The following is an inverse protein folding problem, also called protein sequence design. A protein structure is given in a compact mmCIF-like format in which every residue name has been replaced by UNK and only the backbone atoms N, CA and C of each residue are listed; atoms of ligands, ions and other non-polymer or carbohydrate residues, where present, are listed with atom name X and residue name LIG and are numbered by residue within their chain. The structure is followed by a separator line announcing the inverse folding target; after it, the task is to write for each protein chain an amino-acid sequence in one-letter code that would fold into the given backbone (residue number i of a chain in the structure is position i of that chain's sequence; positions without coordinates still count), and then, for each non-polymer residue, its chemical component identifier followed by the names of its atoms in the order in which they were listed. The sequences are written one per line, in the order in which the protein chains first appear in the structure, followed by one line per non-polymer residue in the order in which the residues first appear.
data_IF_138298086978
#
_entry.id   IF_138298086978
#
_cell.length_a   1.000
_cell.length_b   1.000
_cell.length_c   1.000
_cell.angle_alpha   90.00
_cell.angle_beta   90.00
_cell.angle_gamma   90.00
#
_symmetry.space_group_name_H-M   'P 1'
#
loop_
_entity.id
_entity.type
_entity.pdbx_description
1 polymer ?
#
# COMPACT_ATOMS: atom_id res chain seq x y z
N UNK A 1 -8.31 -28.65 -11.47
CA UNK A 1 -8.27 -27.88 -12.48
C UNK A 1 -7.95 -26.57 -11.96
N UNK A 2 -7.11 -25.71 -12.81
CA UNK A 2 -6.53 -24.21 -12.00
C UNK A 2 -7.51 -23.45 -12.01
N UNK A 3 -8.05 -22.65 -10.91
CA UNK A 3 -9.22 -21.99 -11.43
C UNK A 3 -8.71 -20.70 -10.73
N UNK A 4 -9.16 -19.44 -11.35
CA UNK A 4 -8.73 -18.06 -11.05
C UNK A 4 -8.96 -18.03 -9.18
N UNK A 5 -10.29 -18.50 -8.74
CA UNK A 5 -10.46 -18.41 -7.56
C UNK A 5 -9.21 -18.64 -7.11
N UNK A 6 -8.16 -20.00 -6.85
CA UNK A 6 -6.86 -20.30 -6.72
C UNK A 6 -5.80 -19.26 -6.60
N UNK A 7 -6.26 -18.00 -7.14
CA UNK A 7 -5.74 -16.74 -6.71
C UNK A 7 -5.73 -15.85 -5.66
N UNK A 8 -6.93 -16.31 -5.08
CA UNK A 8 -7.50 -15.62 -3.71
C UNK A 8 -7.66 -16.10 -2.77
N UNK A 9 -6.87 -15.98 -1.64
CA UNK A 9 -6.95 -16.48 -0.54
C UNK A 9 -7.54 -15.35 1.00
N UNK A 10 -8.40 -15.10 1.12
CA UNK A 10 -9.04 -14.05 2.21
C UNK A 10 -8.79 -15.09 3.52
N UNK A 11 -8.14 -13.93 4.65
CA UNK A 11 -8.33 -14.24 5.50
C UNK A 11 -9.86 -14.59 6.72
N UNK A 12 -9.89 -15.74 6.96
CA UNK A 12 -11.21 -16.17 7.81
C UNK A 12 -12.22 -16.52 6.54
N UNK A 13 -11.80 -17.11 5.16
CA UNK A 13 -12.66 -17.97 4.30
C UNK A 13 -13.68 -16.77 3.28
N UNK A 14 -13.67 -15.38 3.76
CA UNK A 14 -14.53 -15.11 3.42
C UNK A 14 -15.13 -15.02 2.21
N UNK A 15 -16.16 -14.99 1.32
CA UNK A 15 -16.52 -14.67 -0.16
C UNK A 15 -15.69 -13.85 -0.92
N UNK A 16 -14.89 -13.79 -2.02
CA UNK A 16 -14.67 -12.72 -3.11
C UNK A 16 -15.49 -11.60 -3.49
N UNK A 17 -15.09 -10.36 -3.30
CA UNK A 17 -15.62 -9.34 -3.93
C UNK A 17 -15.86 -9.48 -5.89
N UNK A 18 -16.73 -9.22 -6.43
CA UNK A 18 -16.83 -9.10 -7.57
C UNK A 18 -15.52 -8.55 -8.29
N UNK A 19 -14.92 -7.11 -7.48
CA UNK A 19 -13.14 -6.39 -8.03
C UNK A 19 -12.15 -7.54 -7.53
N UNK A 20 -12.63 -8.20 -6.98
CA UNK A 20 -11.17 -9.36 -6.49
C UNK A 20 -11.47 -10.08 -7.43
N UNK A 21 -12.83 -11.16 -7.49
CA UNK A 21 -12.46 -12.07 -8.55
C UNK A 21 -11.80 -11.43 -10.28
N UNK A 22 -12.68 -10.15 -10.85
CA UNK A 22 -11.91 -9.68 -11.75
C UNK A 22 -10.34 -9.72 -11.25
N UNK A 23 -9.28 -9.40 -10.46
CA UNK A 23 -8.11 -9.11 -10.48
C UNK A 23 -7.65 -10.50 -10.52
N UNK A 24 -8.36 -11.37 -9.50
CA UNK A 24 -7.77 -12.88 -9.72
C UNK A 24 -7.70 -13.43 -10.93
N UNK A 25 -8.69 -12.91 -11.70
CA UNK A 25 -9.20 -13.42 -13.26
C UNK A 25 -7.54 -12.88 -14.37
N UNK A 26 -7.38 -11.66 -13.55
CA UNK A 26 -6.96 -10.69 -14.39
C UNK A 26 -5.28 -11.74 -14.11
N UNK A 27 -4.36 -11.95 -12.99
CA UNK A 27 -3.52 -12.14 -12.45
C UNK A 27 -3.33 -13.87 -13.66
N UNK A 28 -4.56 -15.06 -13.44
CA UNK A 28 -4.54 -15.88 -13.61
C UNK A 28 -3.99 -16.13 -15.25
N UNK A 29 -4.78 -15.24 -15.62
CA UNK A 29 -4.57 -14.55 -17.58
C UNK A 29 -3.14 -14.40 -18.15
N UNK A 30 -2.49 -13.20 -16.98
CA UNK A 30 -0.99 -13.18 -16.86
C UNK A 30 -0.15 -14.55 -16.76
N UNK A 31 -0.18 -15.29 -15.86
CA UNK A 31 0.39 -16.78 -15.64
C UNK A 31 -0.02 -17.22 -17.08
N UNK A 32 -1.09 -17.07 -17.72
CA UNK A 32 -1.13 -18.20 -18.86
C UNK A 32 -0.18 -17.26 -20.46
N UNK A 33 0.08 -16.20 -20.20
CA UNK A 33 0.16 -15.50 -21.43
C UNK A 33 1.77 -15.42 -21.39
N UNK A 34 2.27 -14.85 -20.17
CA UNK A 34 3.90 -14.61 -20.19
C UNK A 34 4.20 -15.67 -19.51
N UNK A 35 5.33 -16.61 -20.24
CA UNK A 35 6.67 -17.55 -20.15
C UNK A 35 7.28 -17.54 -19.01
N UNK A 36 7.75 -16.07 -18.92
CA UNK A 36 8.69 -15.79 -17.98
C UNK A 36 7.97 -15.22 -16.55
N UNK A 37 6.88 -14.74 -16.51
CA UNK A 37 6.27 -14.23 -15.03
C UNK A 37 6.14 -15.73 -14.36
N UNK A 38 5.22 -16.47 -15.40
CA UNK A 38 4.60 -18.03 -15.22
C UNK A 38 4.64 -18.97 -14.54
N UNK A 39 6.34 -18.76 -13.87
CA UNK A 39 7.00 -20.11 -12.86
C UNK A 39 7.12 -18.99 -11.47
N UNK A 40 7.11 -17.89 -11.64
CA UNK A 40 6.97 -17.30 -10.13
C UNK A 40 5.39 -16.79 -9.94
N UNK A 41 4.51 -16.60 -10.73
CA UNK A 41 3.20 -16.56 -10.06
C UNK A 41 2.52 -17.38 -10.15
N UNK A 42 2.44 -18.82 -10.53
CA UNK A 42 2.06 -19.88 -9.85
C UNK A 42 1.88 -20.51 -8.57
N UNK A 43 2.83 -19.87 -7.82
CA UNK A 43 2.87 -20.04 -6.04
C UNK A 43 2.04 -19.04 -5.56
N UNK A 44 1.99 -17.74 -6.33
CA UNK A 44 1.42 -16.50 -5.79
C UNK A 44 0.25 -16.28 -5.68
N UNK A 45 -0.32 -15.85 -4.37
CA UNK A 45 -1.71 -15.65 -4.46
C UNK A 45 -2.14 -14.20 -3.20
N UNK A 46 -3.15 -13.49 -3.75
CA UNK A 46 -3.43 -12.30 -3.14
C UNK A 46 -4.71 -12.67 -2.19
N UNK A 47 -4.48 -11.83 -1.25
CA UNK A 47 -5.41 -11.66 0.04
C UNK A 47 -7.00 -11.03 -0.55
N UNK A 48 -6.81 -9.85 -0.86
CA UNK A 48 -7.59 -9.11 -1.17
C UNK A 48 -7.36 -7.95 -2.61
N UNK A 49 -7.95 -6.92 -2.67
CA UNK A 49 -8.14 -6.05 -3.83
C UNK A 49 -9.27 -5.13 -3.20
N UNK A 50 -8.47 -3.38 -3.41
CA UNK A 50 -9.51 -2.19 -3.40
C UNK A 50 -9.50 -1.06 -3.83
N UNK A 51 -10.68 -1.05 -4.64
CA UNK A 51 -10.11 0.51 -5.40
C UNK A 51 -10.01 1.97 -4.70
N UNK A 52 -9.60 2.72 -4.88
CA UNK A 52 -9.23 3.86 -4.04
C UNK A 52 -9.13 4.72 -5.22
N UNK A 53 -10.39 6.13 -4.90
CA UNK A 53 -10.16 7.13 -5.32
C UNK A 53 -9.23 7.93 -5.14
N UNK A 54 -8.32 8.36 -6.03
CA UNK A 54 -7.21 9.37 -5.76
C UNK A 54 -7.63 10.83 -6.30
N UNK A 55 -6.62 11.87 -5.55
CA UNK A 55 -6.97 13.65 -6.47
C UNK A 55 -6.54 13.70 -7.94
N UNK A 56 -7.90 14.24 -8.44
CA UNK A 56 -7.60 14.65 -9.42
C UNK A 56 -8.64 13.54 -10.87
N UNK A 57 -9.03 12.45 -9.62
CA UNK A 57 -10.16 11.61 -10.53
C UNK A 57 -9.94 10.68 -11.12
N UNK A 58 -8.38 10.43 -10.73
CA UNK A 58 -7.82 9.11 -11.08
C UNK A 58 -8.20 7.99 -10.18
N UNK A 59 -8.10 6.69 -10.35
CA UNK A 59 -8.25 5.40 -9.50
C UNK A 59 -7.36 4.64 -9.71
N UNK A 60 -7.17 4.46 -7.90
CA UNK A 60 -6.02 3.25 -8.00
C UNK A 60 -6.38 1.91 -7.56
N UNK A 61 -5.82 0.69 -7.80
CA UNK A 61 -5.92 -0.80 -7.51
C UNK A 61 -5.29 -0.63 -6.04
N UNK A 62 -5.05 -1.24 -5.34
CA UNK A 62 -4.92 -1.91 -3.90
C UNK A 62 -4.86 -3.03 -3.66
N UNK A 63 -3.65 -3.49 -4.30
CA UNK A 63 -3.85 -5.26 -3.88
C UNK A 63 -2.63 -5.43 -2.99
N UNK A 64 -4.13 -6.07 -1.86
CA UNK A 64 -2.90 -6.69 -0.47
C UNK A 64 -2.27 -8.32 -0.65
N UNK A 65 -1.32 -8.02 -0.41
CA UNK A 65 -0.62 -9.47 -0.61
C UNK A 65 -0.37 -9.86 0.91
N UNK A 66 -0.15 -11.48 0.78
CA UNK A 66 0.58 -12.23 1.84
C UNK A 66 1.85 -11.88 2.51
N UNK A 67 2.03 -11.18 3.68
CA UNK A 67 3.48 -10.80 4.14
C UNK A 67 4.19 -12.03 4.04
N UNK A 68 4.33 -12.98 4.07
CA UNK A 68 4.68 -14.38 3.55
C UNK A 68 5.90 -14.44 2.12
N UNK A 69 4.74 -14.05 1.07
CA UNK A 69 5.01 -13.79 -0.05
C UNK A 69 5.49 -12.44 -0.76
N UNK A 70 5.77 -11.61 0.44
CA UNK A 70 6.10 -10.02 -0.41
C UNK A 70 7.62 -10.15 -0.91
N UNK A 71 8.19 -10.76 -0.25
CA UNK A 71 10.01 -11.05 -1.00
C UNK A 71 9.66 -11.59 -2.62
N UNK A 72 8.75 -12.48 -2.94
CA UNK A 72 8.70 -12.54 -4.35
C UNK A 72 7.71 -11.92 -4.67
N UNK A 73 6.77 -11.16 -4.74
CA UNK A 73 6.37 -10.31 -5.29
C UNK A 73 7.45 -9.28 -5.50
N UNK A 74 7.91 -8.69 -4.60
CA UNK A 74 9.07 -7.51 -4.71
C UNK A 74 9.53 -7.88 -5.93
N UNK A 75 10.34 -9.22 -6.51
CA UNK A 75 11.15 -9.68 -7.41
C UNK A 75 10.45 -9.30 -8.95
N UNK A 76 9.07 -9.68 -8.99
CA UNK A 76 8.42 -9.55 -10.24
C UNK A 76 8.11 -8.15 -10.30
N UNK A 77 7.19 -7.37 -9.34
CA UNK A 77 6.76 -5.94 -9.03
C UNK A 77 6.44 -5.19 -10.02
N UNK A 78 7.91 -4.96 -10.95
CA UNK A 78 8.26 -3.93 -11.77
C UNK A 78 7.31 -4.12 -13.35
N UNK A 79 7.45 -5.43 -13.41
CA UNK A 79 6.76 -6.05 -14.77
C UNK A 79 5.18 -6.47 -14.69
N UNK A 80 4.97 -6.91 -13.23
CA UNK A 80 3.58 -7.23 -12.82
C UNK A 80 2.63 -6.03 -12.51
N UNK A 81 3.18 -4.96 -12.04
CA UNK A 81 2.59 -3.73 -12.29
C UNK A 81 1.93 -3.18 -13.86
N UNK A 82 3.32 -3.09 -14.57
CA UNK A 82 3.61 -2.52 -16.20
C UNK A 82 2.06 -3.46 -16.68
N UNK A 83 2.05 -5.01 -16.43
CA UNK A 83 1.05 -5.69 -17.10
C UNK A 83 -0.24 -5.68 -16.43
N UNK A 84 -0.84 -5.34 -15.36
CA UNK A 84 -1.71 -4.97 -14.63
C UNK A 84 -2.38 -3.66 -14.87
N UNK A 85 -1.22 -2.81 -15.41
CA UNK A 85 -1.82 -1.31 -15.48
C UNK A 85 -1.94 -1.34 -16.77
N UNK A 86 -1.64 -2.18 -17.85
CA UNK A 86 -2.29 -2.32 -19.59
C UNK A 86 -4.15 -2.97 -19.61
N UNK A 87 -4.01 -3.97 -18.42
CA UNK A 87 -5.53 -4.46 -18.15
C UNK A 87 -6.36 -3.35 -17.43
N UNK A 88 -6.10 -2.73 -16.27
CA UNK A 88 -6.93 -2.09 -15.56
C UNK A 88 -6.79 -0.81 -16.46
N UNK A 89 -6.94 -0.42 -18.13
CA UNK A 89 -6.71 1.05 -18.81
C UNK A 89 -6.24 2.10 -18.19
N UNK A 90 -5.10 1.74 -18.00
CA UNK A 90 -4.07 3.10 -16.88
C UNK A 90 -4.70 3.24 -15.64
N UNK A 91 -5.33 2.67 -15.14
CA UNK A 91 -5.10 2.86 -13.36
C UNK A 91 -4.01 2.18 -12.74
N UNK A 92 -3.53 3.17 -12.19
CA UNK A 92 -2.53 3.04 -11.11
C UNK A 92 -2.25 1.83 -10.20
N UNK A 93 -1.99 0.52 -10.69
CA UNK A 93 -1.68 -0.52 -9.51
C UNK A 93 -0.43 -0.33 -8.17
N UNK A 94 -0.92 -0.35 -7.30
CA UNK A 94 -0.19 -0.65 -5.78
C UNK A 94 -0.31 -2.09 -5.11
N UNK A 95 1.22 -2.67 -4.98
CA UNK A 95 0.87 -3.97 -4.25
C UNK A 95 1.25 -3.75 -2.89
N UNK A 96 0.48 -4.17 -1.87
CA UNK A 96 0.77 -3.73 0.03
C UNK A 96 0.71 -4.81 0.36
N UNK A 97 1.72 -4.64 1.37
CA UNK A 97 1.53 -6.75 1.83
C UNK A 97 1.04 -6.04 3.01
N UNK A 98 0.09 -7.21 3.37
CA UNK A 98 -0.71 -7.55 4.71
C UNK A 98 -0.22 -7.66 6.06
N UNK A 99 -0.39 -6.33 6.66
CA UNK A 99 0.24 -6.42 8.16
C UNK A 99 -0.70 -6.01 9.28
N UNK A 100 -0.61 -6.92 10.01
CA UNK A 100 -1.54 -7.21 11.58
C UNK A 100 -1.03 -6.17 12.78
N UNK A 101 -1.85 -4.95 12.43
CA UNK A 101 -1.88 -4.26 13.70
C UNK A 101 -1.82 -4.42 15.09
N UNK A 102 -1.15 -4.59 16.19
CA UNK A 102 -1.69 -4.89 17.67
C UNK A 102 -1.51 -3.62 18.34
N UNK A 103 -2.93 -3.98 19.02
CA UNK A 103 -3.24 -2.95 20.11
C UNK A 103 -2.34 -3.07 21.09
N UNK A 104 -1.30 -1.68 22.00
CA UNK A 104 -0.66 -1.65 23.24
C UNK A 104 -1.16 -2.41 24.21
N UNK A 105 -0.26 -3.68 24.75
CA UNK A 105 -0.74 -4.17 26.04
C UNK A 105 -1.63 -2.89 27.21
N UNK A 106 -2.64 -3.71 27.85
CA UNK A 106 -2.87 -2.49 29.01
C UNK A 106 -2.21 -2.69 29.61
N UNK A 107 -2.06 -1.82 30.46
CA UNK A 107 -1.46 -1.42 31.92
C UNK A 107 -1.14 -2.75 32.51
N UNK A 108 -0.31 -3.54 33.00
CA UNK A 108 -0.34 -4.45 34.14
C UNK A 108 -0.59 -5.97 33.77
N UNK A 109 -0.24 -6.36 32.00
CA UNK A 109 -0.71 -7.30 31.60
C UNK A 109 0.64 -7.68 30.86
N UNK A 110 0.97 -9.35 30.86
CA UNK A 110 2.42 -9.85 30.56
C UNK A 110 2.37 -10.00 29.54
N UNK A 111 1.41 -9.87 28.88
CA UNK A 111 1.42 -10.02 26.92
C UNK A 111 2.44 -8.75 26.43
N UNK A 112 3.55 -8.99 25.76
CA UNK A 112 4.64 -8.21 25.62
C UNK A 112 4.49 -8.35 23.90
N UNK A 113 3.84 -7.35 23.63
CA UNK A 113 3.76 -7.13 21.87
C UNK A 113 5.02 -7.15 20.70
N UNK A 114 4.49 -7.95 19.98
CA UNK A 114 5.98 -7.85 18.62
C UNK A 114 6.15 -6.23 17.90
N UNK A 115 7.11 -5.88 18.42
CA UNK A 115 7.94 -4.56 17.84
C UNK A 115 7.47 -4.01 16.40
N UNK A 116 7.23 -5.30 15.23
CA UNK A 116 6.70 -5.49 14.28
C UNK A 116 5.03 -5.60 13.79
N UNK A 117 4.45 -5.52 15.10
CA UNK A 117 3.08 -5.54 14.87
C UNK A 117 2.49 -4.01 15.39
N UNK A 118 3.39 -2.81 15.62
CA UNK A 118 3.21 -1.72 16.24
C UNK A 118 2.47 -0.35 15.26
N UNK A 119 1.90 0.41 15.42
CA UNK A 119 1.29 0.64 14.36
C UNK A 119 2.19 1.76 13.78
N UNK A 120 3.21 1.91 14.45
CA UNK A 120 4.24 3.03 13.65
C UNK A 120 5.24 1.98 12.79
N UNK A 121 5.61 0.83 13.04
CA UNK A 121 6.53 -0.48 12.31
C UNK A 121 5.59 -0.59 11.29
N UNK A 122 4.05 -0.65 11.38
CA UNK A 122 3.20 -1.10 10.34
C UNK A 122 3.36 -0.42 8.76
N UNK A 123 3.18 1.40 9.73
CA UNK A 123 2.88 2.11 8.56
C UNK A 123 4.45 2.45 8.51
N UNK A 124 5.53 2.71 8.84
CA UNK A 124 6.68 2.95 8.15
C UNK A 124 7.17 1.56 7.06
N UNK A 125 6.57 0.32 7.35
CA UNK A 125 6.71 -0.77 6.08
C UNK A 125 6.01 -0.67 4.98
N UNK A 126 4.51 0.02 5.15
CA UNK A 126 3.56 0.59 4.45
C UNK A 126 3.93 1.49 3.30
N UNK A 127 5.14 2.37 4.16
CA UNK A 127 5.92 3.32 2.83
C UNK A 127 6.54 2.84 2.37
N UNK A 128 7.33 2.07 2.52
CA UNK A 128 8.21 1.01 2.00
C UNK A 128 7.69 0.37 1.05
N UNK A 129 6.45 -0.06 0.66
CA UNK A 129 5.95 -0.86 -0.58
C UNK A 129 5.41 -0.23 -1.12
N UNK A 130 4.56 1.22 -0.59
CA UNK A 130 4.17 1.60 -1.70
C UNK A 130 4.68 2.82 -3.02
N UNK A 131 5.97 2.80 -2.00
CA UNK A 131 6.62 3.79 -2.78
C UNK A 131 7.94 2.44 -4.10
N UNK A 132 7.97 1.11 -3.89
CA UNK A 132 8.56 0.44 -5.01
C UNK A 132 8.14 0.56 -5.99
N UNK A 133 9.55 0.36 -7.07
CA UNK A 133 10.41 0.21 -6.81
C UNK A 133 11.64 1.58 -5.91
N UNK A 134 11.02 2.90 -6.31
CA UNK A 134 12.04 3.46 -5.30
C UNK A 134 12.19 3.31 -3.46
N UNK A 135 13.76 3.87 -3.50
CA UNK A 135 13.77 3.50 -2.46
C UNK A 135 13.52 5.02 -1.36
N UNK A 136 12.89 4.99 -0.04
CA UNK A 136 13.58 6.54 1.05
C UNK A 136 14.59 6.55 1.37
N UNK A 137 15.33 7.77 0.67
CA UNK A 137 16.40 8.19 1.40
C UNK A 137 16.35 8.84 2.70
N UNK A 138 15.50 9.21 3.07
CA UNK A 138 14.87 10.21 3.97
C UNK A 138 13.27 10.57 4.78
N UNK A 139 13.50 10.68 5.51
CA UNK A 139 12.27 11.33 6.44
C UNK A 139 12.21 12.40 7.36
N UNK A 140 11.59 13.06 6.56
CA UNK A 140 11.19 14.01 7.89
C UNK A 140 9.86 14.80 8.35
N UNK A 141 9.77 14.94 9.56
CA UNK A 141 8.26 15.44 10.07
C UNK A 141 7.99 16.78 9.97
N UNK A 142 6.86 17.39 9.38
CA UNK A 142 7.05 19.12 9.71
C UNK A 142 5.96 18.88 10.36
N UNK A 143 6.10 19.84 11.38
CA UNK A 143 4.94 19.97 12.66
C UNK A 143 4.45 21.49 11.93
N UNK A 144 3.41 21.44 11.91
CA UNK A 144 2.86 22.85 11.61
C UNK A 144 2.15 23.24 12.92
N UNK A 145 2.18 25.08 12.59
CA UNK A 145 2.15 25.18 14.04
C UNK A 145 0.76 26.07 14.23
N UNK A 146 -0.32 25.66 13.21
CA UNK A 146 -1.78 25.74 13.42
C UNK A 146 -2.21 25.03 14.27
N UNK A 147 -1.20 23.90 14.35
CA UNK A 147 -2.36 22.29 15.01
C UNK A 147 -3.56 21.99 15.00
N UNK A 148 -4.50 22.49 13.77
CA UNK A 148 -5.48 23.08 12.99
C UNK A 148 -5.80 21.57 12.44
N UNK A 149 -6.68 20.16 13.08
CA UNK A 149 -7.26 18.83 12.21
C UNK A 149 -7.91 19.21 10.38
N UNK A 150 -7.42 18.78 9.66
CA UNK A 150 -8.25 19.14 8.60
C UNK A 150 -8.89 17.36 8.43
N UNK A 151 -9.69 17.81 9.97
CA UNK A 151 -11.15 16.37 9.65
C UNK A 151 -12.21 17.60 10.04
N UNK A 152 -12.52 18.16 8.62
CA UNK A 152 -14.11 18.78 8.34
C UNK A 152 -14.74 18.31 7.33
N UNK A 153 -15.47 16.87 7.91
CA UNK A 153 -16.55 16.10 7.13
C UNK A 153 -17.39 15.49 8.35
N UNK A 154 -18.54 16.14 8.06
CA UNK A 154 -19.73 15.99 9.19
C UNK A 154 -19.70 14.70 9.58
N UNK A 155 -19.30 14.24 11.29
CA UNK A 155 -20.06 13.55 12.14
C UNK A 155 -20.18 13.52 13.06
N UNK A 156 -20.94 14.21 14.39
CA UNK A 156 -20.85 14.12 15.60
C UNK A 156 -20.41 12.46 16.20
N UNK A 157 -19.42 12.67 17.64
CA UNK A 157 -19.71 12.00 18.60
C UNK A 157 -18.87 10.05 17.80
N UNK A 158 -17.72 10.03 18.53
CA UNK A 158 -17.38 9.40 19.90
C UNK A 158 -15.53 9.25 19.83
N UNK A 159 -15.07 9.72 21.28
CA UNK A 159 -14.15 8.92 22.23
C UNK A 159 -12.53 9.96 21.78
N UNK A 160 -11.97 9.81 22.95
CA UNK A 160 -10.57 10.58 23.25
C UNK A 160 -9.45 9.60 22.49
N UNK A 161 -9.36 9.73 21.63
CA UNK A 161 -7.72 9.46 21.20
C UNK A 161 -6.77 10.43 21.09
N UNK A 162 -5.69 10.36 21.81
CA UNK A 162 -4.86 11.71 21.58
C UNK A 162 -4.34 12.47 20.58
N UNK A 163 -4.33 13.35 20.33
CA UNK A 163 -4.35 14.15 18.47
C UNK A 163 -3.07 14.53 18.71
N UNK A 164 -2.45 13.39 17.60
CA UNK A 164 -1.17 14.59 17.08
C UNK A 164 -1.59 15.09 16.16
N UNK A 165 -0.60 16.18 16.31
CA UNK A 165 -0.71 17.29 15.69
C UNK A 165 -0.82 16.79 14.54
N UNK A 166 -1.59 17.89 12.91
CA UNK A 166 -0.78 17.46 11.66
C UNK A 166 0.40 17.24 11.60
N UNK A 167 1.12 16.16 11.70
CA UNK A 167 2.45 15.41 10.88
C UNK A 167 2.36 15.88 9.19
N UNK A 168 2.97 16.22 8.60
CA UNK A 168 3.35 16.15 7.09
C UNK A 168 4.19 15.33 7.08
N UNK A 169 4.61 14.42 7.00
CA UNK A 169 5.61 13.22 6.77
C UNK A 169 5.78 13.64 4.90
N UNK A 170 7.17 14.09 5.28
CA UNK A 170 7.79 14.63 4.36
C UNK A 170 8.93 13.30 3.66
N UNK A 171 8.96 13.21 2.55
CA UNK A 171 9.27 11.66 2.88
C UNK A 171 10.38 11.70 0.97
N UNK A 172 11.58 11.22 1.11
CA UNK A 172 12.59 11.93 -0.01
C UNK A 172 13.01 10.35 -0.45
N UNK A 173 12.74 10.82 -1.95
CA UNK A 173 12.98 8.84 -3.07
C UNK A 173 14.07 9.53 -3.48
N UNK A 174 14.74 8.20 -3.80
CA UNK A 174 15.88 8.09 -4.58
C UNK A 174 15.91 8.76 -5.89
N UNK A 175 16.53 10.35 -6.62
CA UNK A 175 16.59 10.37 -7.70
C UNK A 175 16.35 10.11 -9.22
N UNK A 176 17.38 9.15 -8.81
CA UNK A 176 17.53 7.71 -9.59
C UNK A 176 16.26 7.11 -10.53
N UNK A 177 15.02 6.98 -9.21
CA UNK A 177 13.55 6.51 -9.76
C UNK A 177 13.16 7.49 -10.40
N UNK A 178 13.48 8.25 -10.44
CA UNK A 178 12.52 9.58 -10.74
C UNK A 178 11.72 9.44 -11.98
N UNK A 179 12.45 9.11 -13.13
CA UNK A 179 11.71 9.24 -14.50
C UNK A 179 10.47 8.05 -14.24
N UNK A 180 10.60 7.17 -13.15
CA UNK A 180 9.12 6.11 -13.31
C UNK A 180 8.24 6.27 -12.19
N UNK A 181 8.59 6.42 -11.63
CA UNK A 181 7.78 7.07 -9.99
C UNK A 181 7.22 8.44 -9.71
N UNK A 182 7.37 9.82 -10.90
CA UNK A 182 7.23 11.21 -10.73
C UNK A 182 5.65 10.96 -10.86
N UNK A 183 5.21 10.12 -12.05
CA UNK A 183 4.14 10.53 -12.30
C UNK A 183 3.10 9.53 -11.46
N UNK A 184 3.36 8.70 -10.14
CA UNK A 184 2.84 8.07 -9.06
C UNK A 184 2.96 8.69 -8.18
N UNK A 185 3.61 9.89 -7.90
CA UNK A 185 3.41 10.62 -6.50
C UNK A 185 2.11 10.96 -5.60
N UNK A 186 1.09 11.28 -6.50
CA UNK A 186 -0.01 11.71 -5.81
C UNK A 186 -1.04 10.65 -5.40
N UNK A 187 -0.49 9.50 -6.50
CA UNK A 187 -1.53 8.36 -6.21
C UNK A 187 -0.61 7.61 -5.12
N UNK A 188 0.59 7.73 -4.51
CA UNK A 188 0.94 6.95 -3.51
C UNK A 188 0.34 8.19 -2.14
N UNK A 189 0.33 9.46 -2.35
CA UNK A 189 0.35 9.40 -1.35
C UNK A 189 -1.53 9.99 -0.50
N UNK A 190 -2.14 9.39 -1.87
CA UNK A 190 -3.71 9.16 -1.78
C UNK A 190 -3.90 8.26 -0.95
N UNK A 191 -3.33 7.22 -1.57
CA UNK A 191 -2.92 5.69 -0.97
C UNK A 191 -3.13 5.51 0.20
N UNK A 192 -1.89 6.24 0.72
CA UNK A 192 -1.38 5.90 2.06
C UNK A 192 -2.28 7.09 2.82
N UNK A 193 -2.61 8.05 2.42
CA UNK A 193 -4.00 8.59 3.20
C UNK A 193 -4.71 7.69 3.76
N UNK A 194 -5.44 7.03 2.63
CA UNK A 194 -6.82 6.57 3.13
C UNK A 194 -6.25 5.25 3.59
N UNK A 195 -5.80 4.78 3.98
CA UNK A 195 -5.09 3.05 4.34
C UNK A 195 -4.47 3.80 6.02
N UNK A 196 -3.76 4.55 5.99
CA UNK A 196 -3.12 4.97 7.75
C UNK A 196 -3.92 6.63 7.82
N UNK A 197 -4.68 7.07 7.44
CA UNK A 197 -4.94 8.56 7.90
C UNK A 197 -4.18 9.51 8.38
N UNK A 198 -3.08 9.30 7.88
CA UNK A 198 -1.79 10.35 8.03
C UNK A 198 -1.38 11.12 6.49
N UNK A 199 -1.40 12.15 6.24
CA UNK A 199 -0.74 13.12 4.58
C UNK A 199 0.92 12.88 4.77
N UNK A 200 0.98 12.68 3.38
CA UNK A 200 2.37 12.63 3.47
C UNK A 200 2.73 13.42 2.27
N UNK A 201 3.79 14.02 1.76
CA UNK A 201 4.40 14.24 0.68
C UNK A 201 5.72 13.83 0.26
N UNK A 202 6.03 13.82 -0.84
CA UNK A 202 7.07 12.75 -1.69
C UNK A 202 7.96 13.66 -2.75
N UNK A 203 9.32 13.90 -2.06
CA UNK A 203 9.96 14.82 -2.59
C UNK A 203 11.19 14.00 -3.44
N UNK A 204 11.61 14.16 -3.99
CA UNK A 204 13.02 14.34 -4.72
C UNK A 204 14.17 15.14 -3.89
N UNK A 205 15.15 14.92 -3.10
CA UNK A 205 16.68 15.66 -2.93
C UNK A 205 16.88 16.02 -3.82
N UNK A 206 16.73 17.40 -3.70
CA UNK A 206 17.59 18.47 -4.82
C UNK A 206 19.17 18.16 -4.48
N UNK A 207 19.94 17.74 -5.26
CA UNK A 207 21.53 17.83 -4.87
C UNK A 207 21.81 19.08 -4.21
N UNK A 208 21.69 19.40 -3.17
CA UNK A 208 22.43 20.55 -2.74
C UNK A 208 24.19 21.03 -3.30
N UNK A 209 24.60 21.56 -4.55
CA UNK A 209 25.78 21.65 -4.99
C UNK A 209 26.77 22.03 -4.44
#
# INVERSE_FOLDING_TARGET
MYTALQKIHKDKDAEPSEFEENVAQALFDLENTNQEIKSDLKDLYINSASQIDVSGGKKAVVIHVPYRLRKSFRKIQPRLVRELEKKFSGKEVVLIATRRIVRPPKKGSAVQRPRTRTLTAVHDAMLEDIVYPAEIVGKRVRYRLDGSKIMKRLDKKLESSKSIPHLLELVFLDPKARNDTDNKLETFAGVYRKLSGKDVVFEFPVNDA
#
